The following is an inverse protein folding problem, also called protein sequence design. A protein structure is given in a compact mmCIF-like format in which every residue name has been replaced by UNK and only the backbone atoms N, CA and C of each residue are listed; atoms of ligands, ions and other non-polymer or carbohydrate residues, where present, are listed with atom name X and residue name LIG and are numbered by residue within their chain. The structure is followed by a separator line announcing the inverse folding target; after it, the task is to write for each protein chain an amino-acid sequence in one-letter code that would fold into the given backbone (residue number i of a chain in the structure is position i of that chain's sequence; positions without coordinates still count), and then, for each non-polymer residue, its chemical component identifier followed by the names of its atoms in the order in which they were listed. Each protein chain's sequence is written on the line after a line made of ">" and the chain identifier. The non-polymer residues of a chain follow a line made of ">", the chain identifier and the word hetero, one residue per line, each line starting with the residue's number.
data_IF_828557578252
#
_entry.id   IF_828557578252
#
_cell.length_a   1.000
_cell.length_b   1.000
_cell.length_c   1.000
_cell.angle_alpha   90.00
_cell.angle_beta   90.00
_cell.angle_gamma   90.00
#
_symmetry.space_group_name_H-M   'P 1'
#
loop_
_entity.id
_entity.type
_entity.pdbx_description
1 polymer ?
#
# COMPACT_ATOMS: atom_id res chain seq x y z
N UNK A 1 1.89 7.67 -6.33
CA UNK A 1 2.73 8.70 -6.88
C UNK A 1 3.99 8.50 -6.61
N UNK A 2 5.36 8.77 -7.34
CA UNK A 2 7.01 8.57 -7.09
C UNK A 2 6.80 9.32 -5.77
N UNK A 3 8.33 8.37 -5.22
CA UNK A 3 8.19 9.12 -3.59
C UNK A 3 9.95 9.26 -3.68
N UNK A 4 10.45 10.39 -4.55
CA UNK A 4 11.51 10.58 -4.61
C UNK A 4 12.92 10.85 -3.57
N UNK A 5 12.15 10.99 -2.21
CA UNK A 5 12.85 11.51 -0.95
C UNK A 5 12.86 10.01 0.19
N UNK A 6 12.67 8.67 -0.66
CA UNK A 6 12.43 7.59 -0.31
C UNK A 6 14.24 6.97 -0.35
N UNK A 7 14.89 6.73 0.57
CA UNK A 7 16.17 5.82 -0.04
C UNK A 7 15.76 5.20 -0.55
N UNK A 8 15.20 4.13 -1.14
CA UNK A 8 14.67 3.07 -1.99
C UNK A 8 13.46 3.16 -3.01
N UNK A 9 13.76 2.57 -3.97
CA UNK A 9 12.73 3.66 -4.97
C UNK A 9 11.15 2.76 -4.00
N UNK A 10 10.34 3.69 -4.01
CA UNK A 10 8.83 3.35 -3.53
C UNK A 10 7.69 4.13 -4.12
N UNK A 11 7.02 4.03 -4.05
CA UNK A 11 5.53 4.87 -4.15
C UNK A 11 5.02 5.01 -2.85
N UNK A 12 4.32 6.35 -3.53
CA UNK A 12 3.27 6.75 -2.34
C UNK A 12 1.77 6.49 -2.32
N UNK A 13 1.13 6.01 -1.77
CA UNK A 13 -0.16 5.21 -2.00
C UNK A 13 -1.21 6.24 -1.25
N UNK A 14 -2.21 6.70 -2.06
CA UNK A 14 -3.54 7.22 -1.56
C UNK A 14 -4.62 5.57 -1.79
N UNK A 15 -5.11 4.90 -0.37
CA UNK A 15 -5.53 4.08 -0.10
C UNK A 15 -7.36 4.23 0.49
N UNK A 16 -8.35 3.90 -0.03
CA UNK A 16 -9.41 4.16 0.81
C UNK A 16 -10.00 2.61 1.51
N UNK A 17 -10.16 2.98 2.58
CA UNK A 17 -10.44 1.72 3.77
C UNK A 17 -11.79 2.32 3.62
N UNK A 18 -12.61 2.91 3.24
CA UNK A 18 -14.21 3.14 3.28
C UNK A 18 -14.26 4.30 4.30
N UNK A 19 -15.74 4.11 4.50
CA UNK A 19 -16.10 5.65 5.35
C UNK A 19 -16.08 5.69 6.42
N UNK A 20 -15.67 4.25 7.43
CA UNK A 20 -15.12 4.24 8.85
C UNK A 20 -13.44 5.01 9.02
N UNK A 21 -12.88 4.28 8.10
CA UNK A 21 -11.33 4.25 8.81
C UNK A 21 -11.24 5.73 7.45
N UNK A 22 -11.46 5.50 6.57
CA UNK A 22 -11.30 6.48 5.77
C UNK A 22 -9.98 6.82 4.57
N UNK A 23 -9.66 7.47 3.87
CA UNK A 23 -8.40 7.56 3.03
C UNK A 23 -7.28 7.64 3.93
N UNK A 24 -6.26 6.65 3.51
CA UNK A 24 -4.98 6.65 4.50
C UNK A 24 -3.84 6.61 3.33
N UNK A 25 -2.36 7.30 4.17
CA UNK A 25 -1.20 7.30 2.60
C UNK A 25 -0.28 6.14 3.13
N UNK A 26 0.28 5.39 2.19
CA UNK A 26 1.43 4.15 2.48
C UNK A 26 2.41 4.53 1.48
N UNK A 27 3.86 4.30 2.25
CA UNK A 27 4.58 4.31 1.55
C UNK A 27 5.18 2.96 0.81
N UNK A 28 5.27 2.28 -0.28
CA UNK A 28 5.39 0.96 -0.39
C UNK A 28 6.29 0.89 -2.01
N UNK A 29 7.38 -0.39 -1.50
CA UNK A 29 8.37 -0.52 -1.98
C UNK A 29 8.19 -1.67 -3.16
N UNK A 30 7.56 -0.78 -4.26
CA UNK A 30 6.79 -1.89 -5.28
C UNK A 30 7.21 -1.45 -6.47
N UNK A 31 8.34 -0.57 -6.91
CA UNK A 31 8.38 -0.14 -8.16
C UNK A 31 8.88 -0.75 -9.50
N UNK A 32 9.76 -2.20 -8.72
CA UNK A 32 10.01 -2.93 -9.75
C UNK A 32 8.92 -4.03 -10.25
N UNK A 33 7.90 -4.14 -9.80
CA UNK A 33 6.57 -5.26 -10.48
C UNK A 33 5.40 -4.09 -10.77
N UNK A 34 5.22 -3.06 -10.29
CA UNK A 34 3.92 -2.35 -10.72
C UNK A 34 4.18 -0.77 -11.57
N UNK A 35 3.78 -0.19 -12.42
CA UNK A 35 3.02 0.86 -12.55
C UNK A 35 2.23 1.96 -12.15
N UNK A 36 2.48 3.25 -11.88
CA UNK A 36 1.67 3.81 -11.15
C UNK A 36 0.20 3.82 -11.76
N UNK A 37 -0.11 3.48 -13.04
CA UNK A 37 -1.24 3.81 -13.64
C UNK A 37 -1.98 2.07 -13.07
N UNK A 38 -1.43 0.89 -13.07
CA UNK A 38 -1.56 -0.50 -12.87
C UNK A 38 -2.23 0.01 -11.17
N UNK A 39 -2.33 0.68 -10.54
CA UNK A 39 -1.88 0.33 -9.26
C UNK A 39 -3.57 1.52 -8.90
N UNK A 40 -4.01 2.29 -9.59
CA UNK A 40 -5.42 2.84 -9.79
C UNK A 40 -6.63 2.12 -9.84
N UNK A 41 -7.25 1.98 -8.68
CA UNK A 41 -8.63 1.38 -8.51
C UNK A 41 -7.94 -0.58 -8.04
N UNK A 42 -6.95 -0.86 -7.78
CA UNK A 42 -6.35 -1.87 -7.62
C UNK A 42 -6.84 -2.30 -5.79
N UNK A 43 -7.46 -3.52 -5.48
CA UNK A 43 -7.18 -3.76 -4.01
C UNK A 43 -6.48 -4.48 -3.62
N UNK A 44 -5.70 -3.55 -2.12
CA UNK A 44 -5.20 -4.25 -1.70
C UNK A 44 -5.35 -4.53 0.04
N UNK A 45 -4.10 -5.05 0.39
CA UNK A 45 -4.59 -5.54 2.37
C UNK A 45 -3.82 -4.72 3.36
N UNK A 46 -3.97 -3.59 4.40
CA UNK A 46 -2.98 -3.05 5.11
C UNK A 46 -3.46 -3.46 6.37
N UNK A 47 -2.31 -2.84 7.00
CA UNK A 47 -2.60 -2.76 8.59
C UNK A 47 -2.24 -1.18 9.25
N UNK A 48 -4.12 -0.73 9.48
CA UNK A 48 -3.91 0.20 9.73
C UNK A 48 -4.10 0.83 11.54
N UNK A 49 -3.92 -0.30 12.32
CA UNK A 49 -3.81 0.29 13.78
C UNK A 49 -2.45 -0.24 14.80
N UNK A 50 -1.36 1.12 13.62
CA UNK A 50 0.12 0.63 14.09
C UNK A 50 0.24 2.26 14.15
N UNK A 51 1.47 2.56 14.60
CA UNK A 51 1.92 4.28 14.67
C UNK A 51 1.92 4.39 13.40
N UNK A 52 1.68 5.51 12.51
CA UNK A 52 2.25 6.41 11.49
C UNK A 52 4.07 5.77 11.87
N UNK A 53 4.53 6.26 10.76
CA UNK A 53 6.43 6.15 10.11
C UNK A 53 6.49 7.00 9.12
N UNK A 54 7.44 8.00 10.26
CA UNK A 54 7.68 9.35 8.98
C UNK A 54 9.02 8.72 8.08
N UNK A 55 8.95 9.35 6.95
CA UNK A 55 10.10 8.97 5.84
C UNK A 55 9.96 10.00 5.29
N UNK A 56 11.01 10.86 5.71
CA UNK A 56 10.92 11.79 4.88
C UNK A 56 10.04 13.11 5.46
N UNK A 57 9.43 13.96 4.26
CA UNK A 57 8.37 14.87 4.91
C UNK A 57 7.30 14.00 4.50
N UNK A 58 7.02 12.70 4.23
CA UNK A 58 6.21 11.81 4.34
C UNK A 58 5.58 11.24 5.37
N UNK A 59 4.29 11.12 5.97
CA UNK A 59 4.09 10.19 7.01
C UNK A 59 3.25 8.89 6.32
N UNK A 60 3.65 8.16 6.37
CA UNK A 60 2.97 6.57 6.20
C UNK A 60 2.62 5.88 7.09
N UNK A 61 1.17 6.11 6.90
CA UNK A 61 0.35 5.97 8.30
C UNK A 61 -0.02 4.44 7.91
N UNK A 62 -0.22 3.71 6.96
CA UNK A 62 -0.59 2.43 7.31
C UNK A 62 0.74 1.20 6.38
N UNK A 63 0.43 0.09 6.64
CA UNK A 63 1.57 -0.94 6.51
C UNK A 63 0.51 -1.80 5.22
N UNK A 64 1.38 -1.29 3.82
CA UNK A 64 0.60 -2.24 2.92
C UNK A 64 1.62 -3.21 2.35
N UNK A 65 0.32 -4.75 2.84
CA UNK A 65 0.98 -6.05 2.54
C UNK A 65 1.72 -6.16 1.30
N UNK A 66 2.94 -7.12 1.62
CA UNK A 66 3.00 -8.03 0.07
C UNK A 66 4.27 -9.11 0.69
N UNK A 67 4.34 -10.06 -0.20
CA UNK A 67 5.13 -11.15 -0.21
C UNK A 67 5.96 -10.98 -0.97
N UNK A 68 7.39 -11.23 -0.85
CA UNK A 68 8.47 -11.58 -1.35
C UNK A 68 8.54 -12.69 -3.00
N UNK A 69 9.17 -12.04 -3.76
CA UNK A 69 9.68 -12.86 -5.16
C UNK A 69 10.98 -13.72 -4.68
N UNK A 70 11.51 -14.31 -5.41
CA UNK A 70 13.05 -14.73 -5.65
C UNK A 70 13.80 -14.08 -5.27
N UNK A 71 13.39 -12.55 -5.83
CA UNK A 71 14.42 -11.83 -5.16
C UNK A 71 14.69 -10.71 -4.45
N UNK A 72 13.52 -10.79 -3.75
CA UNK A 72 13.18 -10.02 -2.55
C UNK A 72 12.50 -9.03 -3.31
N UNK A 73 11.68 -8.59 -4.46
CA UNK A 73 10.79 -7.67 -4.44
C UNK A 73 9.31 -7.83 -4.50
N UNK A 74 8.74 -6.82 -3.81
CA UNK A 74 7.38 -7.11 -3.00
C UNK A 74 6.16 -7.03 -4.37
N UNK A 75 5.47 -8.24 -3.94
CA UNK A 75 4.27 -8.65 -4.82
C UNK A 75 3.06 -8.53 -3.40
N UNK A 76 2.11 -7.47 -4.26
CA UNK A 76 1.40 -7.07 -3.51
C UNK A 76 0.46 -8.15 -2.80
N UNK A 77 -0.03 -8.32 -1.50
CA UNK A 77 -1.12 -9.10 -1.28
C UNK A 77 -2.83 -8.43 -1.20
N UNK A 78 -3.46 -9.28 -2.35
CA UNK A 78 -4.81 -8.68 -2.51
C UNK A 78 -5.91 -9.67 -2.66
N UNK A 79 -7.06 -9.00 -2.33
CA UNK A 79 -8.29 -10.17 -1.93
C UNK A 79 -8.85 -10.97 -3.53
N UNK A 80 -9.19 -12.60 -3.81
CA UNK A 80 -8.94 -12.74 -4.56
C UNK A 80 -9.84 -12.47 -5.82
N UNK A 81 -10.93 -11.98 -5.53
CA UNK A 81 -11.90 -11.47 -6.03
C UNK A 81 -12.44 -9.78 -6.47
N UNK A 82 -13.26 -9.30 -6.64
CA UNK A 82 -13.49 -7.61 -6.65
C UNK A 82 -14.31 -7.84 -5.75
N UNK A 83 -15.11 -8.64 -5.49
CA UNK A 83 -16.25 -8.68 -4.17
C UNK A 83 -16.10 -8.39 -2.76
N UNK A 84 -14.75 -8.41 -2.83
CA UNK A 84 -14.11 -8.02 -1.28
C UNK A 84 -14.85 -6.59 -1.10
N UNK A 85 -15.49 -6.39 0.16
CA UNK A 85 -15.41 -4.74 0.45
C UNK A 85 -14.60 -3.91 0.92
N UNK A 86 -14.30 -2.74 0.81
CA UNK A 86 -13.46 -1.62 0.88
C UNK A 86 -13.55 -1.49 2.42
N UNK A 87 -12.68 -1.60 2.87
CA UNK A 87 -12.46 -1.40 4.99
C UNK A 87 -13.11 -2.80 5.63
N UNK A 88 -13.43 -3.90 4.74
CA UNK A 88 -13.48 -5.20 5.20
C UNK A 88 -12.54 -5.63 6.29
N UNK A 89 -12.56 -6.47 7.54
CA UNK A 89 -11.88 -6.83 8.35
C UNK A 89 -11.03 -7.97 7.66
N UNK A 90 -9.58 -7.89 7.84
CA UNK A 90 -9.50 -9.17 7.78
C UNK A 90 -9.26 -9.93 9.03
N UNK A 91 -9.78 -11.42 8.50
CA UNK A 91 -10.00 -12.24 9.62
C UNK A 91 -8.71 -13.21 9.98
#
# INVERSE_FOLDING_TARGET
>A
EEFPEARKPAYKLTIDFGAEIGIKKSSVQITEHYQKDELIGKLVVGVVNFPPRQIGPFLSEVLTLGVPDESGKVILVEPENNKAVIGGKLF
#
